data_IF_834384038909
#
_entry.id   IF_834384038909
#
_cell.length_a   1.000
_cell.length_b   1.000
_cell.length_c   1.000
_cell.angle_alpha   90.00
_cell.angle_beta   90.00
_cell.angle_gamma   90.00
#
_symmetry.space_group_name_H-M   'P 1'
#
loop_
_entity.id
_entity.type
_entity.pdbx_description
1 polymer ?
#
# COMPACT_ATOMS: atom_id res chain seq x y z
N UNK A 1 -17.82 -26.68 -41.26
CA UNK A 1 -16.41 -26.75 -40.54
C UNK A 1 -16.16 -25.15 -40.25
N UNK A 2 -16.68 -24.58 -39.20
CA UNK A 2 -16.27 -23.39 -39.08
C UNK A 2 -16.67 -22.15 -37.87
N UNK A 3 -16.59 -22.63 -37.17
CA UNK A 3 -17.51 -22.71 -35.73
C UNK A 3 -16.69 -23.24 -34.61
N UNK A 4 -15.75 -24.27 -34.56
CA UNK A 4 -15.06 -24.56 -33.75
C UNK A 4 -13.51 -23.88 -32.76
N UNK A 5 -12.90 -23.09 -33.81
CA UNK A 5 -11.54 -22.61 -33.52
C UNK A 5 -12.09 -21.40 -32.91
N UNK A 6 -12.98 -20.46 -32.47
CA UNK A 6 -13.54 -19.32 -31.92
C UNK A 6 -13.45 -18.64 -30.56
N UNK A 7 -13.21 -20.02 -29.58
CA UNK A 7 -13.48 -20.53 -28.32
C UNK A 7 -12.28 -20.23 -27.75
N UNK A 8 -11.12 -20.73 -28.15
CA UNK A 8 -9.44 -20.80 -27.53
C UNK A 8 -9.21 -19.20 -26.90
N UNK A 9 -10.05 -17.98 -26.82
CA UNK A 9 -9.79 -16.75 -26.59
C UNK A 9 -9.91 -16.79 -24.66
N UNK A 10 -9.42 -17.72 -23.97
CA UNK A 10 -9.43 -17.79 -22.45
C UNK A 10 -8.82 -16.51 -22.13
N UNK A 11 -9.90 -15.57 -22.53
CA UNK A 11 -9.83 -14.29 -21.64
C UNK A 11 -9.17 -14.73 -20.21
N UNK A 12 -7.99 -15.16 -19.60
CA UNK A 12 -7.49 -14.67 -18.02
C UNK A 12 -8.37 -13.71 -17.92
N UNK A 13 -9.47 -13.13 -17.45
CA UNK A 13 -9.73 -12.05 -16.55
C UNK A 13 -8.95 -12.27 -15.50
N UNK A 14 -7.86 -11.56 -15.45
CA UNK A 14 -6.76 -11.41 -13.91
C UNK A 14 -7.53 -10.37 -13.15
N UNK A 15 -8.41 -11.09 -12.09
CA UNK A 15 -8.43 -9.90 -10.75
C UNK A 15 -7.65 -9.47 -10.65
N UNK A 16 -7.10 -8.11 -11.34
CA UNK A 16 -6.50 -7.00 -10.92
C UNK A 16 -7.11 -6.49 -9.18
N UNK A 17 -5.71 -5.90 -8.85
CA UNK A 17 -6.33 -4.76 -7.79
C UNK A 17 -7.64 -3.93 -8.00
N UNK A 18 -8.45 -3.52 -7.41
CA UNK A 18 -9.27 -2.30 -8.06
C UNK A 18 -10.22 -1.78 -6.64
N UNK A 19 -9.42 -0.47 -6.63
CA UNK A 19 -9.73 0.77 -5.81
C UNK A 19 -10.62 1.53 -5.95
N UNK A 20 -11.22 1.64 -4.54
CA UNK A 20 -12.40 2.90 -4.59
C UNK A 20 -11.49 4.44 -4.96
N UNK A 21 -12.46 4.96 -6.27
CA UNK A 21 -12.15 6.59 -6.27
C UNK A 21 -11.85 7.14 -4.97
N UNK A 22 -11.46 8.44 -4.46
CA UNK A 22 -11.61 9.16 -3.98
C UNK A 22 -11.69 10.91 -4.20
N UNK A 23 -12.54 11.31 -4.31
CA UNK A 23 -12.61 13.03 -4.99
C UNK A 23 -11.10 13.84 -4.71
N UNK A 24 -10.93 13.77 -3.76
CA UNK A 24 -9.41 14.37 -3.49
C UNK A 24 -8.84 13.50 -2.10
N UNK A 25 -7.00 14.46 -2.53
CA UNK A 25 -6.43 13.70 -1.59
C UNK A 25 -6.73 13.55 -0.43
N UNK A 26 -7.17 14.61 0.35
CA UNK A 26 -8.10 14.69 1.76
C UNK A 26 -8.83 13.71 2.04
N UNK A 27 -9.77 13.10 1.41
CA UNK A 27 -10.51 12.25 1.49
C UNK A 27 -9.75 10.62 1.70
N UNK A 28 -8.99 10.61 0.76
CA UNK A 28 -8.28 9.38 1.20
C UNK A 28 -7.08 9.79 2.30
N UNK A 29 -6.85 10.63 2.47
CA UNK A 29 -6.19 10.99 3.78
C UNK A 29 -7.21 10.80 5.18
N UNK A 30 -8.18 10.86 5.15
CA UNK A 30 -9.43 11.07 6.33
C UNK A 30 -9.87 9.48 6.38
N UNK A 31 -9.62 8.67 5.23
CA UNK A 31 -10.50 7.54 4.71
C UNK A 31 -8.84 6.81 5.46
N UNK A 32 -7.71 6.88 5.47
CA UNK A 32 -6.73 5.95 5.98
C UNK A 32 -6.93 5.72 7.25
N UNK A 33 -6.50 5.05 8.10
CA UNK A 33 -6.44 4.79 9.26
C UNK A 33 -4.63 5.01 10.05
N UNK A 34 -3.83 5.35 8.93
CA UNK A 34 -2.24 6.21 9.18
C UNK A 34 -2.04 6.97 7.95
N UNK A 35 -1.47 7.71 8.29
CA UNK A 35 -1.19 8.76 7.13
C UNK A 35 0.65 9.25 7.64
N UNK A 36 1.74 8.47 7.03
CA UNK A 36 3.18 8.59 8.09
C UNK A 36 4.12 8.47 6.87
N UNK A 37 5.07 10.24 6.74
CA UNK A 37 6.28 9.68 6.14
C UNK A 37 7.19 8.63 7.01
N UNK A 38 7.64 7.88 6.40
CA UNK A 38 8.61 6.66 6.37
C UNK A 38 9.56 6.50 5.63
N UNK A 39 10.87 6.51 6.23
CA UNK A 39 11.86 5.87 5.58
C UNK A 39 12.17 4.33 5.62
N UNK A 40 12.15 3.59 4.45
CA UNK A 40 12.27 2.10 4.41
C UNK A 40 13.34 1.82 4.81
N UNK A 41 13.97 0.65 5.96
CA UNK A 41 14.92 0.02 6.31
C UNK A 41 15.62 -1.11 6.09
N UNK A 42 14.28 -2.58 5.43
CA UNK A 42 14.49 -3.13 4.85
C UNK A 42 13.31 -4.45 5.00
N UNK A 43 13.27 -5.46 3.81
CA UNK A 43 12.24 -5.93 3.64
C UNK A 43 12.70 -7.61 4.35
N UNK A 44 11.51 -7.96 4.63
CA UNK A 44 11.16 -9.24 4.80
C UNK A 44 10.62 -10.07 3.86
N UNK A 45 11.01 -10.50 2.61
CA UNK A 45 10.14 -11.33 2.00
C UNK A 45 10.04 -12.94 2.16
N UNK A 46 8.81 -13.45 2.26
CA UNK A 46 9.16 -15.34 3.41
C UNK A 46 8.66 -15.78 1.74
N UNK A 47 8.59 -15.76 0.91
CA UNK A 47 8.18 -16.08 -0.22
C UNK A 47 9.82 -16.06 -1.22
N UNK A 48 10.45 -17.80 -0.44
CA UNK A 48 11.46 -18.24 -1.04
C UNK A 48 11.07 -19.37 -2.28
N UNK A 49 9.79 -19.15 -2.39
CA UNK A 49 9.36 -20.99 -3.55
C UNK A 49 8.31 -19.68 -4.00
N UNK A 50 8.30 -20.34 -5.29
CA UNK A 50 7.46 -19.67 -7.09
C UNK A 50 5.99 -19.74 -6.34
N UNK A 51 5.44 -20.40 -5.51
CA UNK A 51 3.75 -20.62 -5.16
C UNK A 51 3.69 -19.14 -4.14
N UNK A 52 4.59 -19.09 -3.39
CA UNK A 52 4.60 -17.26 -2.72
C UNK A 52 3.51 -16.58 -2.56
N UNK A 53 2.39 -16.63 -2.45
CA UNK A 53 1.29 -15.93 -2.11
C UNK A 53 1.21 -15.40 -0.36
N UNK A 54 2.34 -15.24 -0.11
CA UNK A 54 2.26 -14.50 1.28
C UNK A 54 3.29 -13.04 1.32
N UNK A 55 2.38 -11.92 2.62
CA UNK A 55 2.58 -10.90 2.17
C UNK A 55 4.17 -11.07 2.81
N UNK A 56 4.39 -9.67 2.56
CA UNK A 56 6.01 -9.01 2.66
C UNK A 56 5.97 -7.82 4.22
N UNK A 57 6.71 -7.81 4.62
CA UNK A 57 7.11 -7.09 5.72
C UNK A 57 8.18 -6.10 5.77
N UNK A 58 7.84 -4.81 5.27
CA UNK A 58 8.75 -3.26 5.68
C UNK A 58 9.10 -3.27 7.15
N UNK A 59 10.77 -2.79 7.31
CA UNK A 59 10.84 -2.46 8.29
C UNK A 59 11.16 -0.92 8.30
N UNK A 60 10.59 -0.35 8.74
CA UNK A 60 10.15 1.69 8.60
C UNK A 60 10.79 2.24 10.06
N UNK A 61 11.49 3.30 9.48
CA UNK A 61 11.40 4.33 10.64
C UNK A 61 10.28 5.42 9.78
N UNK A 62 9.66 5.76 11.28
CA UNK A 62 8.46 7.09 11.21
C UNK A 62 9.17 8.03 11.06
N UNK A 63 9.24 8.98 10.33
CA UNK A 63 9.94 10.23 10.19
C UNK A 63 9.22 11.86 10.76
N UNK A 64 8.16 11.09 10.34
CA UNK A 64 6.40 12.27 10.78
C UNK A 64 5.40 11.31 10.78
N UNK A 65 4.41 11.44 11.52
CA UNK A 65 2.99 10.48 11.60
C UNK A 65 2.21 11.58 11.76
N UNK A 66 1.63 11.78 10.29
CA UNK A 66 0.84 12.67 10.39
C UNK A 66 -0.67 12.62 10.74
N UNK A 67 -1.41 11.16 10.52
CA UNK A 67 -2.40 10.54 11.18
C UNK A 67 -1.67 9.13 11.66
N UNK A 68 -2.51 9.00 12.31
CA UNK A 68 -2.81 7.55 13.25
C UNK A 68 -3.82 7.19 14.42
N UNK A 69 -4.77 6.40 13.88
CA UNK A 69 -5.81 5.94 14.60
C UNK A 69 -5.59 5.38 16.11
N UNK A 70 -4.25 5.05 16.18
CA UNK A 70 -3.76 4.35 17.11
C UNK A 70 -2.24 4.96 17.92
N UNK A 71 -2.54 4.94 19.43
CA UNK A 71 -1.21 5.72 20.21
C UNK A 71 0.44 5.69 19.68
N UNK A 72 0.25 4.06 19.35
CA UNK A 72 2.04 3.66 18.78
C UNK A 72 1.47 2.61 17.46
N UNK A 73 1.97 3.60 16.60
CA UNK A 73 2.46 2.70 15.42
C UNK A 73 3.33 2.01 14.88
N UNK A 74 2.89 0.89 14.42
CA UNK A 74 4.38 -0.21 14.44
C UNK A 74 5.03 0.55 12.96
N UNK A 75 6.38 0.11 13.57
CA UNK A 75 7.95 -0.04 12.34
C UNK A 75 7.55 -1.18 11.13
N UNK A 76 6.72 -1.74 11.49
CA UNK A 76 6.54 -3.34 10.79
C UNK A 76 5.46 -2.63 9.91
N UNK A 77 5.39 -2.92 8.50
CA UNK A 77 4.17 -2.39 7.84
C UNK A 77 4.42 -3.75 6.72
N UNK A 78 2.82 -4.29 6.97
CA UNK A 78 3.03 -5.89 6.03
C UNK A 78 2.49 -5.48 4.69
N UNK A 79 2.31 -5.89 3.64
CA UNK A 79 1.89 -5.59 2.20
C UNK A 79 1.81 -6.92 1.40
N UNK A 80 0.74 -7.28 0.29
CA UNK A 80 0.66 -8.33 -0.07
C UNK A 80 2.03 -8.49 -1.17
N UNK A 81 2.35 -9.56 -1.35
CA UNK A 81 3.93 -9.56 -2.19
C UNK A 81 3.78 -9.29 -3.68
N UNK A 82 2.04 -9.48 -4.40
CA UNK A 82 2.49 -8.67 -5.30
C UNK A 82 0.99 -7.89 -5.44
N UNK A 83 1.22 -7.38 -6.80
CA UNK A 83 0.86 -5.72 -7.44
C UNK A 83 -0.96 -6.21 -7.80
N UNK A 84 -0.89 -7.54 -7.91
CA UNK A 84 -2.77 -8.32 -8.49
C UNK A 84 -3.15 -8.43 -7.23
N UNK A 85 -2.58 -8.96 -6.45
CA UNK A 85 -3.36 -8.62 -4.68
C UNK A 85 -3.49 -7.58 -3.55
N UNK A 86 -3.07 -6.40 -4.72
CA UNK A 86 -2.98 -4.71 -3.99
C UNK A 86 -1.64 -4.55 -2.78
N UNK A 87 -0.54 -5.08 -3.71
CA UNK A 87 0.67 -5.48 -2.91
C UNK A 87 1.82 -4.44 -3.29
N UNK A 88 2.73 -3.39 -2.56
CA UNK A 88 2.48 -2.10 -2.63
C UNK A 88 4.74 -2.76 -2.80
N UNK A 89 5.18 -2.12 -4.01
CA UNK A 89 6.82 -1.99 -3.74
C UNK A 89 7.39 -0.92 -3.32
N UNK A 90 8.23 -1.10 -1.90
CA UNK A 90 9.07 0.06 -1.60
C UNK A 90 10.62 0.07 -2.20
N UNK A 91 11.12 0.73 -2.00
CA UNK A 91 12.68 0.81 -2.53
C UNK A 91 13.55 0.85 -1.12
N UNK A 92 14.03 0.54 -0.50
CA UNK A 92 15.12 0.38 1.02
C UNK A 92 16.10 1.69 0.75
N UNK A 93 15.88 2.20 1.58
CA UNK A 93 16.76 3.24 1.63
C UNK A 93 16.20 5.14 1.19
N UNK A 94 14.78 4.34 0.59
CA UNK A 94 14.00 5.37 0.12
C UNK A 94 12.99 6.07 1.10
N UNK A 95 12.25 7.49 0.90
CA UNK A 95 11.22 7.85 1.81
C UNK A 95 10.06 7.58 1.05
N UNK A 96 9.17 7.39 1.92
CA UNK A 96 7.81 7.63 1.48
C UNK A 96 6.65 7.89 2.17
N UNK A 97 6.10 9.13 1.42
CA UNK A 97 3.86 8.98 2.38
C UNK A 97 3.37 7.71 2.11
N UNK A 98 3.21 7.09 3.10
CA UNK A 98 2.37 5.93 3.14
C UNK A 98 1.06 6.30 3.93
N UNK A 99 -0.16 5.69 3.19
CA UNK A 99 -1.34 5.63 4.01
C UNK A 99 -2.32 4.65 3.65
N UNK A 100 -2.72 4.20 5.30
CA UNK A 100 -3.46 2.49 4.43
C UNK A 100 -4.25 2.25 5.90
N UNK A 101 -4.33 1.05 6.50
CA UNK A 101 -5.10 0.59 7.49
C UNK A 101 -4.29 0.41 8.23
N UNK A 102 -5.21 -0.05 9.39
CA UNK A 102 -4.74 -0.97 11.15
C UNK A 102 -5.42 -2.01 10.88
N UNK A 103 -5.38 -3.07 11.43
CA UNK A 103 -6.12 -4.34 11.56
C UNK A 103 -6.23 -4.58 13.22
N UNK A 104 -7.50 -5.70 13.30
CA UNK A 104 -8.01 -5.04 15.09
C UNK A 104 -6.74 -5.77 15.40
N UNK A 105 -5.93 -6.61 15.23
CA UNK A 105 -4.63 -6.63 16.05
C UNK A 105 -3.45 -5.73 16.34
N UNK A 106 -3.50 -4.72 15.58
CA UNK A 106 -2.96 -3.73 15.11
C UNK A 106 -1.62 -3.42 14.12
N UNK A 107 -1.66 -4.59 13.09
CA UNK A 107 -0.76 -4.95 12.50
C UNK A 107 -1.63 -3.93 11.03
N UNK A 108 0.32 -3.24 10.81
CA UNK A 108 -0.13 -1.68 10.23
C UNK A 108 0.10 -2.34 8.77
N UNK A 109 -0.84 -2.09 7.62
CA UNK A 109 -0.87 -2.28 6.66
C UNK A 109 -0.86 -1.33 5.24
N UNK A 110 0.29 -1.34 4.26
CA UNK A 110 0.31 -0.38 3.20
C UNK A 110 -0.35 -1.88 2.15
N UNK A 111 -1.40 -0.82 1.14
CA UNK A 111 -1.56 -1.66 -0.42
C UNK A 111 -1.79 -0.59 -1.31
N UNK A 112 -2.18 -0.89 -2.75
CA UNK A 112 -2.33 -0.13 -3.70
C UNK A 112 -2.91 1.16 -3.62
N UNK A 113 -4.17 0.39 -3.03
CA UNK A 113 -5.46 1.68 -2.65
C UNK A 113 -4.96 2.63 -1.63
N UNK A 114 -4.06 2.76 -1.10
CA UNK A 114 -3.73 3.93 -0.23
C UNK A 114 -3.03 4.55 -0.08
N UNK A 115 -2.41 5.67 0.39
CA UNK A 115 -1.16 6.72 -0.32
C UNK A 115 0.03 6.17 -0.08
N UNK A 116 0.79 5.85 -1.61
CA UNK A 116 1.85 5.10 -1.89
C UNK A 116 2.35 5.99 -2.67
N UNK A 117 3.51 7.13 -1.85
CA UNK A 117 3.86 8.15 -3.05
C UNK A 117 5.66 8.39 -2.50
N UNK A 118 6.76 8.16 -2.98
CA UNK A 118 8.04 8.25 -2.74
C UNK A 118 7.92 9.92 -2.32
N UNK A 119 8.40 9.97 -1.07
CA UNK A 119 8.54 11.79 -0.66
C UNK A 119 9.18 12.98 -1.38
N UNK A 120 9.83 12.81 -2.52
CA UNK A 120 10.39 13.42 -3.19
C UNK A 120 9.78 13.74 -4.17
N UNK A 121 8.19 13.53 -4.20
CA UNK A 121 7.39 13.50 -5.18
C UNK A 121 5.87 13.81 -4.87
N UNK A 122 6.10 14.10 -3.60
CA UNK A 122 4.68 14.23 -2.81
C UNK A 122 4.28 16.06 -2.92
N UNK A 123 3.60 16.28 -3.78
CA UNK A 123 3.31 17.94 -4.07
C UNK A 123 2.41 18.16 -2.34
N UNK A 124 2.57 19.70 -1.95
CA UNK A 124 1.76 20.01 -1.07
C UNK A 124 2.45 19.48 0.19
N UNK A 125 3.42 19.25 1.04
CA UNK A 125 4.12 18.79 2.32
C UNK A 125 3.23 19.67 2.89
N UNK A 126 3.03 21.22 2.99
CA UNK A 126 2.46 21.64 4.21
C UNK A 126 0.81 20.99 4.60
N UNK A 127 0.35 21.00 3.44
CA UNK A 127 -1.19 20.56 3.95
C UNK A 127 -1.40 19.22 4.11
N UNK A 128 -0.39 18.68 3.93
CA UNK A 128 -0.43 17.61 5.36
C UNK A 128 -0.80 17.57 6.44
N UNK A 129 0.07 18.60 6.77
CA UNK A 129 -0.39 18.75 8.61
C UNK A 129 -1.79 19.58 8.67
N UNK A 130 -2.25 20.23 7.76
CA UNK A 130 -3.42 21.10 8.31
C UNK A 130 -5.09 20.10 7.47
N UNK A 131 -5.00 19.23 6.93
CA UNK A 131 -6.15 18.55 6.82
C UNK A 131 -6.66 17.70 8.21
N UNK A 132 -7.74 17.99 8.58
CA UNK A 132 -8.27 17.69 9.59
C UNK A 132 -9.75 16.52 9.07
N UNK A 133 -10.13 15.86 9.92
CA UNK A 133 -10.74 14.46 10.07
C UNK A 133 -11.20 14.32 11.33
#
# INVERSE_FOLDING_TARGET
MKFLILLAACIAISEACSCVQFDSRKDLFCASDYVSRVKVISLKNPNTSPEGILDVTYTVEHICIYRSTVKHLSNKITTPSQNPACGVELAIGKEYLLGGSIDKNGVVRAHLCGIVEEWSTVEDKNALKTYKC
#
